data_IF_299690014135
#
_entry.id   IF_299690014135
#
_cell.length_a   1.000
_cell.length_b   1.000
_cell.length_c   1.000
_cell.angle_alpha   90.00
_cell.angle_beta   90.00
_cell.angle_gamma   90.00
#
_symmetry.space_group_name_H-M   'P 1'
#
loop_
_entity.id
_entity.type
_entity.pdbx_description
1 polymer ?
#
# COMPACT_ATOMS: atom_id res chain seq x y z
N UNK A 1 -40.92 -51.71 -20.54
CA UNK A 1 -39.75 -51.94 -21.37
C UNK A 1 -38.85 -50.97 -21.03
N UNK A 2 -38.16 -50.23 -20.04
CA UNK A 2 -36.97 -51.53 -20.20
C UNK A 2 -35.73 -50.78 -20.91
N UNK A 3 -35.21 -49.68 -20.37
CA UNK A 3 -33.92 -50.13 -19.01
C UNK A 3 -32.67 -50.88 -20.15
N UNK A 4 -31.89 -49.98 -20.14
CA UNK A 4 -29.99 -49.84 -19.95
C UNK A 4 -28.87 -49.40 -20.39
N UNK A 5 -28.56 -48.45 -19.18
CA UNK A 5 -26.81 -48.17 -19.36
C UNK A 5 -25.93 -47.65 -19.92
N UNK A 6 -24.98 -46.58 -20.26
CA UNK A 6 -23.92 -46.70 -19.44
C UNK A 6 -23.58 -44.84 -18.93
N UNK A 7 -22.84 -45.39 -17.44
CA UNK A 7 -22.22 -44.38 -16.59
C UNK A 7 -20.87 -43.71 -18.24
N UNK A 8 -20.74 -42.37 -17.64
CA UNK A 8 -19.41 -41.91 -17.96
C UNK A 8 -19.33 -40.08 -17.36
N UNK A 9 -18.57 -39.95 -16.60
CA UNK A 9 -18.12 -38.57 -16.20
C UNK A 9 -18.57 -37.42 -16.06
N UNK A 10 -18.63 -36.96 -14.80
CA UNK A 10 -18.41 -36.21 -14.40
C UNK A 10 -17.39 -35.26 -15.12
N UNK A 11 -17.33 -34.19 -15.63
CA UNK A 11 -16.16 -33.33 -16.12
C UNK A 11 -16.79 -31.86 -16.88
N UNK A 12 -17.10 -30.96 -16.08
CA UNK A 12 -17.18 -29.66 -16.84
C UNK A 12 -16.98 -28.64 -16.18
N UNK A 13 -15.96 -28.70 -14.61
CA UNK A 13 -15.46 -27.61 -14.03
C UNK A 13 -13.86 -28.13 -14.12
N UNK A 14 -13.48 -27.39 -15.20
CA UNK A 14 -12.00 -27.18 -15.03
C UNK A 14 -10.98 -26.86 -16.35
N UNK A 15 -10.31 -25.56 -16.12
CA UNK A 15 -9.36 -25.42 -16.28
C UNK A 15 -8.81 -23.61 -16.47
N UNK A 16 -9.00 -23.09 -15.88
CA UNK A 16 -7.92 -22.13 -15.54
C UNK A 16 -7.02 -22.44 -14.36
N UNK A 17 -6.03 -23.12 -14.67
CA UNK A 17 -4.57 -23.59 -13.97
C UNK A 17 -3.70 -22.78 -14.66
N UNK A 18 -3.43 -21.79 -14.51
CA UNK A 18 -2.43 -21.28 -14.44
C UNK A 18 -1.14 -22.27 -14.35
N UNK A 19 -0.82 -23.35 -15.14
CA UNK A 19 0.66 -24.24 -15.29
C UNK A 19 1.86 -23.05 -15.50
N UNK A 20 2.75 -22.93 -13.75
CA UNK A 20 3.85 -22.03 -14.29
C UNK A 20 4.69 -23.45 -15.14
N UNK A 21 5.09 -23.99 -16.12
CA UNK A 21 6.03 -24.73 -16.27
C UNK A 21 7.21 -23.84 -16.63
N UNK A 22 8.14 -24.80 -15.92
CA UNK A 22 9.88 -24.20 -15.52
C UNK A 22 10.33 -24.05 -16.77
N UNK A 23 9.85 -24.86 -17.90
CA UNK A 23 10.64 -25.23 -19.07
C UNK A 23 10.43 -23.74 -20.34
N UNK A 24 9.60 -22.94 -20.04
CA UNK A 24 9.97 -21.51 -21.06
C UNK A 24 9.85 -20.57 -20.87
N UNK A 25 11.05 -20.01 -19.80
CA UNK A 25 12.01 -19.01 -19.62
C UNK A 25 13.40 -19.54 -19.70
N UNK A 26 14.43 -18.69 -20.33
CA UNK A 26 15.46 -19.27 -20.19
C UNK A 26 16.19 -18.44 -18.95
N UNK A 27 16.09 -18.88 -17.94
CA UNK A 27 16.80 -17.99 -16.88
C UNK A 27 16.64 -19.00 -15.73
N UNK A 28 18.02 -19.44 -15.38
CA UNK A 28 18.50 -20.34 -14.94
C UNK A 28 17.51 -21.13 -13.12
N UNK A 29 17.69 -22.19 -12.78
CA UNK A 29 16.82 -22.62 -11.50
C UNK A 29 17.39 -21.95 -10.25
N UNK A 30 16.34 -21.06 -10.11
CA UNK A 30 16.27 -20.76 -8.46
C UNK A 30 14.86 -19.95 -8.29
N UNK A 31 14.76 -20.63 -7.35
CA UNK A 31 12.97 -20.57 -6.79
C UNK A 31 12.72 -19.79 -6.57
N UNK A 32 12.13 -18.42 -7.54
CA UNK A 32 11.93 -16.87 -7.10
C UNK A 32 10.49 -16.79 -6.60
N UNK A 33 9.98 -15.88 -5.19
CA UNK A 33 8.81 -15.95 -4.81
C UNK A 33 8.49 -14.55 -5.38
N UNK A 34 7.10 -14.31 -5.47
CA UNK A 34 6.84 -13.13 -6.04
C UNK A 34 6.15 -12.34 -4.96
N UNK A 35 6.04 -10.89 -4.93
CA UNK A 35 5.59 -9.91 -3.90
C UNK A 35 5.23 -8.82 -4.70
N UNK A 36 4.23 -8.34 -5.03
CA UNK A 36 3.27 -7.10 -5.56
C UNK A 36 4.01 -5.66 -5.09
N UNK A 37 3.92 -4.40 -5.62
CA UNK A 37 3.66 -3.29 -5.28
C UNK A 37 5.20 -2.05 -5.80
N UNK A 38 4.65 -0.70 -5.65
CA UNK A 38 5.56 0.05 -6.65
C UNK A 38 6.98 0.29 -5.71
N UNK A 39 7.96 0.32 -6.34
CA UNK A 39 9.69 0.35 -6.25
C UNK A 39 10.53 1.78 -6.92
N UNK A 40 11.12 2.39 -5.78
CA UNK A 40 11.70 3.28 -6.49
C UNK A 40 13.31 3.45 -6.38
N UNK A 41 14.13 4.04 -7.18
CA UNK A 41 15.45 3.82 -6.76
C UNK A 41 15.87 5.66 -6.73
N UNK A 42 17.40 5.67 -5.93
CA UNK A 42 17.75 7.33 -5.52
C UNK A 42 19.06 7.27 -6.92
N UNK A 43 19.01 8.42 -6.97
CA UNK A 43 20.58 8.95 -7.62
C UNK A 43 20.80 10.21 -7.27
N UNK A 44 22.13 10.21 -7.42
CA UNK A 44 22.51 12.10 -7.00
C UNK A 44 22.30 12.83 -8.11
N UNK A 45 22.30 14.09 -8.09
CA UNK A 45 22.53 15.12 -8.82
C UNK A 45 24.12 15.75 -8.84
N UNK A 46 24.59 15.66 -10.02
CA UNK A 46 25.83 16.06 -10.08
C UNK A 46 26.19 17.66 -10.26
N UNK A 47 26.04 17.93 -8.87
CA UNK A 47 26.20 19.79 -9.16
C UNK A 47 25.95 20.24 -7.45
N UNK A 48 27.82 20.41 -6.56
CA UNK A 48 27.69 20.67 -5.62
C UNK A 48 27.93 19.87 -4.54
N UNK A 49 29.35 20.08 -3.72
CA UNK A 49 29.87 19.50 -2.54
C UNK A 49 29.46 20.10 -1.25
N UNK A 50 28.93 19.12 -0.29
CA UNK A 50 30.11 19.20 0.95
C UNK A 50 29.36 18.16 1.41
N UNK A 51 30.47 16.98 2.49
CA UNK A 51 30.65 16.14 3.36
C UNK A 51 29.03 15.78 4.27
N UNK A 52 28.95 14.40 3.44
CA UNK A 52 28.58 13.49 4.33
C UNK A 52 28.12 12.19 3.37
N UNK A 53 29.31 11.13 3.27
CA UNK A 53 28.72 10.08 2.68
C UNK A 53 27.45 9.34 3.32
N UNK A 54 26.24 9.51 2.75
CA UNK A 54 25.55 8.73 2.93
C UNK A 54 25.19 7.72 1.94
N UNK A 55 24.99 6.35 2.28
CA UNK A 55 24.92 5.40 1.17
C UNK A 55 23.88 5.66 -0.15
N UNK A 56 24.38 5.78 -1.42
CA UNK A 56 23.59 6.60 -2.30
C UNK A 56 22.24 5.67 -3.46
N UNK A 57 22.16 4.54 -2.73
CA UNK A 57 20.75 3.35 -3.68
C UNK A 57 20.16 3.21 -2.52
N UNK A 58 19.59 3.45 -2.41
CA UNK A 58 18.19 3.52 -1.52
C UNK A 58 16.98 3.26 -2.79
N UNK A 59 16.83 1.95 -2.51
CA UNK A 59 15.23 1.15 -2.59
C UNK A 59 14.09 1.44 -1.84
N UNK A 60 13.14 2.09 -2.20
CA UNK A 60 11.67 2.13 -1.88
C UNK A 60 10.79 1.68 -2.55
N UNK A 61 10.03 0.01 -1.50
CA UNK A 61 9.02 -0.37 -1.49
C UNK A 61 7.53 -0.21 -1.04
N UNK A 62 6.59 0.72 -1.59
CA UNK A 62 5.46 0.24 -1.31
C UNK A 62 4.24 0.17 -1.82
N UNK A 63 3.33 -0.85 -1.00
CA UNK A 63 2.09 -1.55 -0.78
C UNK A 63 1.00 -1.23 -0.70
N UNK A 64 -0.18 -0.98 -1.20
CA UNK A 64 -1.58 -0.96 -0.92
C UNK A 64 -2.81 -0.69 -2.00
N UNK A 65 -3.83 -0.57 -1.39
CA UNK A 65 -4.57 -0.81 -2.40
C UNK A 65 -4.90 0.18 -3.37
N UNK A 66 -5.98 -0.09 -4.31
CA UNK A 66 -5.89 0.86 -4.98
C UNK A 66 -6.58 2.56 -4.60
N UNK A 67 -6.00 3.59 -4.96
CA UNK A 67 -6.43 4.54 -4.50
C UNK A 67 -5.85 4.93 -2.94
N UNK A 68 -5.13 4.23 -2.62
CA UNK A 68 -4.26 4.61 -1.64
C UNK A 68 -3.24 5.53 -2.02
N UNK A 69 -2.62 6.15 -2.88
CA UNK A 69 -1.54 7.20 -3.90
C UNK A 69 -0.50 6.15 -4.01
N UNK A 70 -0.19 5.06 -4.36
CA UNK A 70 0.67 4.11 -4.96
C UNK A 70 1.42 4.92 -6.05
N UNK A 71 1.17 5.34 -7.26
CA UNK A 71 0.95 5.55 -8.17
C UNK A 71 1.69 7.13 -8.02
N UNK A 72 0.83 7.90 -7.17
CA UNK A 72 0.94 9.43 -7.11
C UNK A 72 2.03 9.71 -6.29
N UNK A 73 2.76 8.84 -5.47
CA UNK A 73 3.39 8.96 -4.34
C UNK A 73 4.91 8.80 -4.90
N UNK A 74 4.90 7.85 -6.15
CA UNK A 74 6.11 6.99 -6.55
C UNK A 74 6.88 7.50 -7.74
N UNK A 75 5.29 8.68 -8.35
CA UNK A 75 6.07 9.40 -9.36
C UNK A 75 6.17 10.81 -8.54
N UNK A 76 7.96 10.48 -8.19
CA UNK A 76 8.72 11.82 -8.33
C UNK A 76 10.20 11.97 -8.54
N UNK A 77 10.22 13.57 -8.53
CA UNK A 77 11.21 14.21 -9.76
C UNK A 77 12.76 13.43 -9.25
N UNK A 78 13.21 13.38 -8.06
CA UNK A 78 14.49 13.37 -7.52
C UNK A 78 14.39 11.21 -7.57
N UNK A 79 13.42 11.08 -7.86
CA UNK A 79 13.53 9.26 -7.76
C UNK A 79 13.60 8.51 -8.95
N UNK A 80 13.62 7.33 -9.36
CA UNK A 80 13.64 6.49 -10.94
C UNK A 80 12.45 5.85 -10.33
N UNK A 81 11.60 5.99 -10.88
CA UNK A 81 10.31 4.75 -11.20
C UNK A 81 10.93 3.42 -11.75
N UNK A 82 11.08 2.29 -10.66
CA UNK A 82 11.30 0.88 -11.35
C UNK A 82 9.52 0.45 -11.79
N UNK A 83 8.73 0.72 -10.89
CA UNK A 83 7.30 0.18 -11.68
C UNK A 83 6.31 0.73 -10.60
N UNK A 84 4.79 0.69 -11.65
CA UNK A 84 4.01 1.54 -10.21
C UNK A 84 2.71 0.48 -9.19
N UNK A 85 2.52 -1.04 -10.16
CA UNK A 85 2.29 -1.95 -9.45
C UNK A 85 2.44 -2.94 -8.99
N UNK A 86 3.15 -3.83 -9.81
CA UNK A 86 3.34 -5.43 -9.87
C UNK A 86 5.46 -5.25 -9.96
N UNK A 87 5.36 -6.21 -8.53
CA UNK A 87 6.88 -6.47 -8.79
C UNK A 87 7.46 -7.78 -8.01
N UNK A 88 8.70 -8.34 -8.11
CA UNK A 88 8.92 -9.59 -7.71
C UNK A 88 10.04 -9.49 -6.98
N UNK A 89 10.18 -9.51 -5.52
CA UNK A 89 11.82 -9.39 -4.84
C UNK A 89 12.71 -11.00 -4.72
N UNK A 90 13.78 -11.05 -5.03
CA UNK A 90 14.66 -12.43 -5.27
C UNK A 90 15.33 -12.36 -4.29
N UNK A 91 16.83 -12.66 -4.15
CA UNK A 91 17.98 -12.83 -3.38
C UNK A 91 18.73 -11.35 -3.58
N UNK A 92 18.69 -10.73 -4.74
CA UNK A 92 19.49 -9.51 -5.04
C UNK A 92 18.86 -8.40 -5.57
N UNK A 93 17.37 -8.45 -5.94
CA UNK A 93 16.56 -7.44 -6.28
C UNK A 93 15.48 -7.60 -6.25
N UNK A 94 14.77 -6.19 -6.41
CA UNK A 94 13.20 -6.02 -7.18
C UNK A 94 13.29 -5.80 -8.45
N UNK A 95 12.15 -6.30 -8.84
CA UNK A 95 11.96 -6.19 -10.58
C UNK A 95 10.86 -5.94 -10.99
N UNK A 96 10.20 -4.83 -11.37
CA UNK A 96 8.84 -4.66 -12.08
C UNK A 96 8.52 -5.78 -13.05
N UNK A 97 7.26 -6.47 -13.14
CA UNK A 97 6.94 -7.55 -13.78
C UNK A 97 5.96 -7.03 -14.98
N UNK A 98 6.30 -5.66 -15.23
CA UNK A 98 5.74 -4.85 -16.15
C UNK A 98 6.52 -4.22 -17.13
N UNK A 99 5.68 -3.89 -17.96
CA UNK A 99 6.37 -2.59 -19.03
C UNK A 99 5.69 -1.38 -18.91
N UNK A 100 4.83 -1.29 -18.06
CA UNK A 100 3.53 -0.09 -18.28
C UNK A 100 3.34 0.89 -16.98
N UNK A 101 2.39 1.71 -17.10
CA UNK A 101 1.61 1.77 -16.17
C UNK A 101 0.09 2.04 -16.41
N UNK A 102 -0.33 1.27 -15.04
CA UNK A 102 -2.11 1.45 -15.48
C UNK A 102 -2.84 2.68 -13.60
N UNK A 103 -2.88 3.77 -14.07
CA UNK A 103 -2.65 5.07 -13.35
C UNK A 103 -4.31 4.87 -13.35
N UNK A 104 -4.80 5.76 -12.18
CA UNK A 104 -6.33 6.10 -11.94
C UNK A 104 -6.17 7.79 -12.01
N UNK A 105 -7.35 8.50 -13.04
CA UNK A 105 -6.81 9.51 -13.67
C UNK A 105 -8.11 10.59 -13.59
N UNK A 106 -9.17 10.00 -12.39
CA UNK A 106 -9.89 10.84 -12.09
C UNK A 106 -9.63 11.98 -11.06
N UNK A 107 -9.57 13.47 -11.23
CA UNK A 107 -9.55 14.40 -10.67
C UNK A 107 -7.97 14.63 -11.01
N UNK A 108 -7.08 13.92 -11.73
CA UNK A 108 -6.09 14.28 -12.49
C UNK A 108 -5.75 15.94 -12.78
N UNK A 109 -5.07 16.54 -12.00
CA UNK A 109 -4.43 17.83 -12.39
C UNK A 109 -2.48 17.88 -12.40
N UNK A 110 -2.37 18.87 -13.18
CA UNK A 110 -1.07 19.22 -13.68
C UNK A 110 -0.55 19.83 -12.79
N UNK A 111 -1.25 20.28 -11.64
CA UNK A 111 -0.52 20.99 -10.76
C UNK A 111 -0.38 20.09 -9.56
N UNK A 112 -1.27 19.36 -9.15
CA UNK A 112 -0.69 18.08 -7.93
C UNK A 112 0.23 17.21 -8.46
N UNK A 113 0.19 16.28 -9.69
CA UNK A 113 0.53 15.23 -10.18
C UNK A 113 1.22 15.59 -11.33
N UNK A 114 2.18 16.73 -11.86
CA UNK A 114 2.71 17.17 -13.14
C UNK A 114 3.31 15.90 -14.00
N UNK A 115 3.91 14.68 -13.38
CA UNK A 115 4.52 13.59 -13.80
C UNK A 115 3.54 12.92 -14.80
N UNK A 116 2.99 12.60 -14.07
CA UNK A 116 1.95 11.31 -14.11
C UNK A 116 0.83 12.37 -15.33
N UNK A 117 0.48 13.26 -15.04
CA UNK A 117 -0.70 14.32 -16.00
C UNK A 117 0.41 14.22 -17.28
N UNK A 118 1.56 14.79 -17.55
CA UNK A 118 2.53 14.66 -18.93
C UNK A 118 2.56 13.33 -19.19
N UNK A 119 2.66 12.03 -18.45
CA UNK A 119 2.94 10.74 -19.14
C UNK A 119 2.09 10.61 -20.04
N UNK A 120 0.79 10.78 -19.18
CA UNK A 120 -0.63 9.82 -19.98
C UNK A 120 -0.80 10.82 -21.01
N UNK A 121 -0.37 11.51 -21.53
CA UNK A 121 -0.59 12.85 -22.44
C UNK A 121 0.08 12.70 -23.73
N UNK A 122 1.02 11.60 -23.57
CA UNK A 122 1.96 11.16 -24.73
C UNK A 122 1.05 10.12 -25.98
N UNK A 123 1.67 10.25 -27.55
CA UNK A 123 1.18 9.04 -28.08
C UNK A 123 1.56 7.91 -27.54
N UNK A 124 0.56 7.06 -28.03
CA UNK A 124 0.50 5.73 -27.40
C UNK A 124 -0.39 5.47 -25.96
N UNK A 125 -0.69 6.20 -25.28
CA UNK A 125 -1.71 6.33 -24.51
C UNK A 125 -2.89 5.96 -24.49
N UNK A 126 -3.64 4.60 -23.56
CA UNK A 126 -5.08 4.62 -23.53
C UNK A 126 -5.36 4.82 -22.64
N UNK A 127 -6.52 6.01 -22.69
CA UNK A 127 -7.45 6.05 -21.68
C UNK A 127 -8.67 5.57 -21.83
N UNK A 128 -9.55 4.71 -20.54
CA UNK A 128 -9.76 4.17 -20.44
C UNK A 128 -11.55 4.89 -19.51
N UNK A 129 -12.22 4.81 -20.10
CA UNK A 129 -13.89 5.56 -19.34
C UNK A 129 -14.09 7.32 -19.10
N UNK A 130 -13.15 7.60 -19.79
CA UNK A 130 -12.54 9.27 -19.06
C UNK A 130 -13.52 9.86 -20.18
N UNK A 131 -14.32 11.04 -20.01
CA UNK A 131 -15.25 11.84 -20.67
C UNK A 131 -14.08 12.61 -21.19
N UNK A 132 -14.57 13.30 -22.66
CA UNK A 132 -13.84 13.70 -23.70
C UNK A 132 -14.64 15.15 -24.39
N UNK A 133 -14.70 16.15 -23.94
CA UNK A 133 -15.32 17.03 -25.00
C UNK A 133 -15.16 17.53 -26.42
N UNK A 134 -16.74 18.07 -27.09
CA UNK A 134 -16.27 18.05 -28.36
C UNK A 134 -15.23 18.91 -28.92
N UNK A 135 -14.45 19.22 -28.65
CA UNK A 135 -12.65 19.79 -28.69
C UNK A 135 -11.82 18.42 -28.64
N UNK A 136 -12.09 17.59 -27.91
CA UNK A 136 -10.91 16.70 -27.53
C UNK A 136 -10.34 16.57 -26.40
N UNK A 137 -11.00 17.47 -25.53
CA UNK A 137 -10.22 17.78 -24.04
C UNK A 137 -11.00 16.69 -23.13
N UNK A 138 -10.09 15.97 -22.90
CA UNK A 138 -10.30 15.36 -21.18
C UNK A 138 -10.99 15.77 -20.14
N UNK A 139 -11.86 15.45 -19.72
CA UNK A 139 -12.89 16.25 -18.35
C UNK A 139 -12.47 15.13 -17.57
N UNK A 140 -11.37 15.25 -16.82
CA UNK A 140 -10.84 14.58 -15.65
C UNK A 140 -11.71 14.60 -14.26
N UNK A 141 -12.32 15.31 -14.42
CA UNK A 141 -13.06 15.76 -12.68
C UNK A 141 -14.29 15.07 -13.09
N UNK A 142 -14.85 14.51 -14.44
CA UNK A 142 -16.18 13.99 -14.70
C UNK A 142 -15.93 12.74 -14.64
N UNK A 143 -16.60 12.03 -13.70
CA UNK A 143 -17.25 10.79 -13.22
C UNK A 143 -18.57 10.31 -13.91
N UNK A 144 -19.22 11.15 -14.69
CA UNK A 144 -20.12 10.51 -14.58
C UNK A 144 -20.48 8.75 -15.60
N UNK A 145 -19.12 8.44 -16.12
CA UNK A 145 -19.56 7.32 -16.32
C UNK A 145 -18.88 6.42 -15.41
N UNK A 146 -17.87 6.66 -14.65
CA UNK A 146 -17.16 5.88 -13.35
C UNK A 146 -16.18 6.89 -12.51
N UNK A 147 -16.07 6.80 -11.30
CA UNK A 147 -15.23 6.78 -10.57
C UNK A 147 -13.58 6.09 -10.84
N UNK A 148 -13.63 5.36 -11.57
CA UNK A 148 -12.69 4.32 -11.44
C UNK A 148 -12.36 4.97 -13.71
N UNK A 149 -12.04 6.06 -13.53
CA UNK A 149 -11.04 6.46 -14.97
C UNK A 149 -9.82 6.09 -15.11
N UNK A 150 -8.82 5.89 -16.20
CA UNK A 150 -7.81 4.78 -16.36
C UNK A 150 -7.44 5.51 -17.16
N UNK A 151 -5.53 5.36 -17.20
CA UNK A 151 -4.64 5.43 -17.98
C UNK A 151 -3.68 4.84 -18.14
N UNK A 152 -3.39 4.03 -19.02
CA UNK A 152 -2.53 2.89 -19.51
C UNK A 152 -1.44 3.20 -20.28
N UNK A 153 0.25 3.46 -20.00
CA UNK A 153 0.99 4.07 -21.33
C UNK A 153 2.17 3.40 -20.53
N UNK A 154 2.88 2.96 -21.57
CA UNK A 154 4.56 2.58 -21.31
C UNK A 154 5.39 3.20 -20.64
N UNK A 155 6.08 2.00 -19.64
CA UNK A 155 6.89 2.96 -19.07
C UNK A 155 8.02 4.16 -19.41
N UNK A 156 8.17 4.19 -20.32
CA UNK A 156 9.33 5.01 -20.70
C UNK A 156 8.19 6.46 -20.92
N UNK A 157 7.04 6.56 -20.69
CA UNK A 157 6.53 7.99 -20.73
C UNK A 157 6.90 8.78 -19.93
N UNK A 158 7.54 7.99 -18.60
CA UNK A 158 7.27 8.73 -16.94
C UNK A 158 9.26 9.16 -16.99
N UNK A 159 9.26 10.18 -17.49
CA UNK A 159 10.45 10.58 -17.48
C UNK A 159 11.59 10.26 -16.74
N UNK A 160 11.65 10.37 -14.91
CA UNK A 160 12.63 9.47 -14.65
C UNK A 160 12.10 7.85 -13.82
N UNK A 161 11.99 6.97 -14.92
CA UNK A 161 12.45 5.34 -15.20
C UNK A 161 13.77 5.47 -15.21
N UNK A 162 13.32 3.38 -14.50
CA UNK A 162 14.53 3.05 -14.31
C UNK A 162 14.62 2.14 -15.82
N UNK A 163 15.52 2.48 -16.66
CA UNK A 163 15.40 1.50 -18.01
C UNK A 163 15.71 0.29 -17.42
N UNK A 164 16.33 -0.31 -16.85
CA UNK A 164 16.66 -2.05 -16.06
C UNK A 164 15.34 -2.40 -15.54
N UNK A 165 14.35 -1.58 -15.17
CA UNK A 165 13.11 -1.84 -14.48
C UNK A 165 13.31 -3.00 -13.17
N UNK A 166 14.87 -2.65 -12.31
CA UNK A 166 15.27 -3.16 -11.34
C UNK A 166 15.99 -2.34 -10.55
N UNK A 167 15.95 -2.80 -8.90
CA UNK A 167 16.49 -1.91 -8.20
C UNK A 167 17.04 -2.75 -7.02
N UNK A 168 17.56 -2.60 -5.96
CA UNK A 168 18.44 -3.43 -5.17
C UNK A 168 17.38 -3.46 -3.92
N UNK A 169 17.92 -4.96 -3.04
CA UNK A 169 16.73 -5.04 -2.29
C UNK A 169 15.98 -3.48 -1.78
N UNK A 170 15.10 -3.16 -1.07
CA UNK A 170 14.29 -2.40 -0.42
C UNK A 170 15.39 -2.05 0.87
N UNK A 171 15.85 -0.62 0.86
CA UNK A 171 15.74 -0.48 2.44
C UNK A 171 14.57 -0.06 3.42
N UNK A 172 13.54 0.39 2.46
CA UNK A 172 12.37 0.83 3.30
C UNK A 172 11.27 -0.25 2.17
N UNK A 173 10.50 -0.34 3.73
CA UNK A 173 9.00 -0.95 2.89
C UNK A 173 7.80 -0.36 3.63
N UNK A 174 7.01 0.28 2.31
CA UNK A 174 5.83 1.19 3.21
C UNK A 174 4.48 0.32 3.18
N UNK A 175 3.61 0.27 3.91
CA UNK A 175 2.14 0.06 3.83
C UNK A 175 1.23 1.42 3.95
N UNK A 176 0.54 1.79 2.63
CA UNK A 176 -0.37 2.67 2.14
C UNK A 176 -1.63 2.38 2.87
N UNK A 177 -2.25 2.91 3.31
CA UNK A 177 -3.83 2.61 3.69
C UNK A 177 -4.50 4.43 3.38
N UNK A 178 -5.41 4.08 3.28
CA UNK A 178 -6.54 5.29 3.60
C UNK A 178 -7.15 5.35 4.26
N UNK A 179 -7.06 5.64 5.45
CA UNK A 179 -7.98 5.48 6.86
C UNK A 179 -8.69 6.50 6.96
N UNK A 180 -10.24 6.39 6.61
CA UNK A 180 -11.09 7.50 6.59
C UNK A 180 -11.75 7.65 7.48
N UNK A 181 -11.42 6.87 8.81
CA UNK A 181 -11.73 7.56 10.07
C UNK A 181 -11.16 8.30 11.04
N UNK A 182 -9.57 8.60 10.06
CA UNK A 182 -8.66 9.55 10.69
C UNK A 182 -8.30 9.48 11.93
N UNK A 183 -7.94 8.09 12.19
CA UNK A 183 -7.29 7.95 13.52
C UNK A 183 -5.99 7.52 13.75
N UNK A 184 -5.31 6.79 12.22
CA UNK A 184 -4.13 6.60 12.15
C UNK A 184 -3.50 7.41 11.78
N UNK A 185 -1.82 7.67 12.08
CA UNK A 185 -0.89 8.39 12.46
C UNK A 185 -0.29 8.76 10.51
N UNK A 186 0.01 9.44 10.43
CA UNK A 186 0.76 9.89 9.03
C UNK A 186 1.65 8.95 8.76
N UNK A 187 2.68 8.79 9.64
CA UNK A 187 3.16 7.61 9.77
C UNK A 187 3.65 6.78 10.98
N UNK A 188 3.71 5.74 10.89
CA UNK A 188 4.26 4.68 11.99
C UNK A 188 5.43 4.13 11.12
N UNK A 189 6.41 4.02 12.84
CA UNK A 189 7.20 3.05 12.23
C UNK A 189 7.14 1.23 12.59
N UNK A 190 6.95 0.53 12.02
CA UNK A 190 6.36 -0.68 12.67
C UNK A 190 7.87 -1.84 13.04
N UNK A 191 6.99 -2.46 14.16
CA UNK A 191 8.22 -3.55 14.67
C UNK A 191 8.13 -4.78 13.26
N UNK A 192 8.55 -5.78 13.77
CA UNK A 192 8.23 -7.17 12.56
C UNK A 192 6.95 -7.77 12.76
N UNK A 193 6.52 -7.77 13.98
CA UNK A 193 5.37 -8.61 14.34
C UNK A 193 4.57 -7.66 14.01
N UNK A 194 3.99 -6.26 14.20
CA UNK A 194 3.44 -5.14 13.29
C UNK A 194 3.18 -5.38 11.57
N UNK A 195 4.76 -5.41 11.15
CA UNK A 195 4.57 -5.56 10.06
C UNK A 195 3.81 -6.94 9.73
N UNK A 196 4.11 -7.97 9.59
CA UNK A 196 3.49 -9.19 9.37
C UNK A 196 1.79 -9.32 10.13
N UNK A 197 1.27 -8.49 10.91
CA UNK A 197 -0.08 -8.23 10.84
C UNK A 197 -1.18 -7.54 9.80
N UNK A 198 0.05 -6.17 9.90
CA UNK A 198 -0.31 -4.69 8.74
C UNK A 198 -0.32 -5.53 7.76
N UNK A 199 0.82 -6.54 6.89
CA UNK A 199 0.61 -7.13 5.56
C UNK A 199 -0.46 -8.20 5.68
N UNK A 200 -1.32 -9.11 6.18
CA UNK A 200 -2.11 -9.92 6.49
C UNK A 200 -3.55 -9.34 6.45
N UNK A 201 -3.75 -8.43 7.54
CA UNK A 201 -4.57 -7.92 7.72
C UNK A 201 -5.20 -7.02 6.72
N UNK A 202 -3.97 -6.18 6.23
CA UNK A 202 -3.44 -5.15 4.64
C UNK A 202 -5.24 -3.93 4.98
N UNK A 203 -5.33 -3.36 6.25
CA UNK A 203 -6.88 -2.20 6.04
C UNK A 203 -6.65 -0.93 5.17
N UNK A 204 -7.35 -1.01 4.82
CA UNK A 204 -7.80 0.34 4.30
C UNK A 204 -9.39 1.08 4.52
N UNK A 205 -9.40 2.00 4.13
CA UNK A 205 -11.61 2.17 4.02
C UNK A 205 -11.68 3.03 2.47
N UNK A 206 -12.97 1.93 2.68
CA UNK A 206 -13.10 2.70 0.45
C UNK A 206 -14.52 3.93 1.69
N UNK A 207 -14.60 4.58 0.52
CA UNK A 207 -15.33 6.23 0.64
C UNK A 207 -16.44 6.14 -0.23
N UNK A 208 -17.72 6.83 0.24
CA UNK A 208 -18.76 6.97 -0.38
C UNK A 208 -18.52 7.66 -1.38
N UNK A 209 -18.95 7.05 -2.89
CA UNK A 209 -18.84 7.42 -4.22
C UNK A 209 -17.26 6.74 -4.79
N UNK A 210 -16.59 6.31 -4.04
CA UNK A 210 -15.43 5.60 -4.74
C UNK A 210 -15.69 4.23 -5.41
N UNK A 211 -16.78 3.77 -4.70
CA UNK A 211 -17.25 1.95 -5.36
C UNK A 211 -19.22 2.21 -5.16
N UNK A 212 -19.21 1.56 -5.86
CA UNK A 212 -20.72 1.21 -6.24
C UNK A 212 -21.26 1.10 -4.65
N UNK A 213 -22.07 1.52 -4.67
CA UNK A 213 -23.35 1.40 -3.40
C UNK A 213 -22.47 1.88 -2.02
N UNK A 214 -21.89 2.14 -2.17
CA UNK A 214 -20.77 2.81 -0.57
C UNK A 214 -21.49 4.18 -0.12
N UNK A 215 -22.38 4.52 1.07
CA UNK A 215 -23.04 5.65 1.68
C UNK A 215 -22.05 5.99 2.82
N UNK A 216 -21.07 5.20 3.06
CA UNK A 216 -20.36 5.78 4.38
C UNK A 216 -18.78 5.12 4.46
N UNK A 217 -17.80 6.08 5.11
CA UNK A 217 -16.56 5.19 4.89
C UNK A 217 -16.69 3.64 5.77
N UNK A 218 -16.23 2.89 5.07
CA UNK A 218 -16.02 1.17 5.73
C UNK A 218 -14.75 1.00 5.56
N UNK A 219 -14.73 0.30 6.57
CA UNK A 219 -13.19 -0.91 6.72
C UNK A 219 -12.87 -1.81 5.89
N UNK A 220 -12.21 -1.68 5.09
CA UNK A 220 -11.96 -2.54 4.22
C UNK A 220 -10.57 -3.58 4.70
N UNK A 221 -10.55 -5.29 4.20
CA UNK A 221 -9.20 -5.86 4.62
C UNK A 221 -8.75 -6.70 3.96
N UNK A 222 -7.75 -6.60 2.76
CA UNK A 222 -7.41 -6.99 1.43
C UNK A 222 -6.32 -8.24 1.90
N UNK A 223 -6.33 -9.37 2.28
CA UNK A 223 -5.07 -9.94 2.42
C UNK A 223 -3.70 -9.62 1.53
N UNK A 224 -2.48 -9.44 2.35
CA UNK A 224 -1.62 -9.11 1.51
C UNK A 224 -1.74 -7.93 0.18
N UNK A 225 -2.84 -6.75 0.69
CA UNK A 225 -2.95 -5.78 -0.05
C UNK A 225 -3.25 -6.19 -1.63
N UNK A 226 -4.16 -7.72 -1.81
CA UNK A 226 -3.76 -8.13 -3.06
C UNK A 226 -4.64 -8.95 -3.04
N UNK A 227 -5.84 -9.57 -2.37
CA UNK A 227 -6.31 -10.79 -1.95
C UNK A 227 -7.02 -11.65 -3.01
N UNK A 228 -7.45 -10.73 -4.19
CA UNK A 228 -8.19 -11.31 -5.67
C UNK A 228 -7.03 -12.08 -6.32
N UNK A 229 -5.86 -11.36 -6.45
CA UNK A 229 -4.67 -12.14 -7.06
C UNK A 229 -3.42 -13.03 -5.93
N UNK A 230 -4.06 -13.42 -4.89
CA UNK A 230 -3.04 -14.47 -4.40
C UNK A 230 -3.64 -16.06 -4.57
N UNK A 231 -2.91 -16.60 -5.49
CA UNK A 231 -3.12 -17.89 -5.56
C UNK A 231 -3.13 -18.68 -4.46
N UNK A 232 -2.06 -18.73 -3.10
CA UNK A 232 -1.29 -19.08 -2.26
C UNK A 232 -2.41 -18.64 -0.97
N UNK A 233 -2.18 -19.28 0.20
CA UNK A 233 -2.67 -18.53 1.38
C UNK A 233 -1.85 -17.77 1.82
N UNK A 234 -2.31 -16.36 2.31
CA UNK A 234 -1.91 -15.24 2.70
C UNK A 234 -0.83 -15.50 3.60
N UNK A 235 -0.77 -16.62 4.62
CA UNK A 235 0.50 -16.75 5.20
C UNK A 235 1.41 -16.75 4.95
N UNK A 236 1.94 -17.83 3.21
CA UNK A 236 2.61 -18.20 2.62
C UNK A 236 3.46 -16.62 2.28
N UNK A 237 2.59 -15.97 1.67
CA UNK A 237 3.20 -14.45 1.46
C UNK A 237 3.94 -13.20 2.50
N UNK A 238 3.26 -13.79 3.74
CA UNK A 238 3.50 -12.87 4.96
C UNK A 238 5.02 -13.47 5.52
N UNK A 239 5.27 -14.95 5.36
CA UNK A 239 6.36 -15.44 5.87
C UNK A 239 7.61 -15.06 5.32
N UNK A 240 7.54 -15.36 3.52
CA UNK A 240 8.00 -14.53 2.36
C UNK A 240 8.75 -13.57 2.66
N UNK A 241 7.87 -12.27 3.17
CA UNK A 241 7.80 -11.01 3.60
C UNK A 241 8.58 -10.94 4.28
N UNK A 242 8.31 -11.72 5.63
CA UNK A 242 9.01 -11.44 6.96
C UNK A 242 10.41 -11.87 6.37
N UNK A 243 10.80 -12.70 5.83
CA UNK A 243 12.23 -13.79 5.44
C UNK A 243 12.80 -12.39 5.20
N UNK A 244 12.64 -11.87 3.86
CA UNK A 244 12.85 -10.95 2.92
C UNK A 244 13.62 -9.29 3.62
N UNK A 245 12.32 -8.92 4.69
CA UNK A 245 13.00 -7.90 5.45
C UNK A 245 13.57 -8.50 6.32
N UNK A 246 13.84 -9.07 7.15
CA UNK A 246 14.95 -9.78 8.00
C UNK A 246 16.25 -10.08 7.17
N UNK A 247 16.16 -10.46 6.51
CA UNK A 247 17.30 -11.15 5.43
C UNK A 247 18.28 -9.45 5.05
N UNK A 248 17.45 -8.60 4.65
CA UNK A 248 17.71 -7.45 3.91
C UNK A 248 18.21 -6.24 4.87
N UNK A 249 17.40 -6.42 6.30
CA UNK A 249 17.41 -5.65 7.27
C UNK A 249 16.57 -4.14 6.87
N UNK A 250 15.34 -4.66 6.52
CA UNK A 250 14.33 -3.74 5.63
C UNK A 250 13.63 -3.10 6.58
N UNK A 251 13.75 -1.65 6.74
CA UNK A 251 12.25 -1.26 7.96
C UNK A 251 11.18 -1.01 7.39
N UNK A 252 10.16 -1.22 7.76
CA UNK A 252 8.66 -1.00 7.51
C UNK A 252 7.83 -0.23 8.39
N UNK A 253 7.56 0.73 7.44
CA UNK A 253 6.37 2.19 7.44
C UNK A 253 5.07 1.43 7.41
N UNK A 254 3.82 2.39 7.97
CA UNK A 254 2.61 2.04 7.90
C UNK A 254 2.41 3.68 7.85
N UNK A 255 1.92 4.16 6.21
CA UNK A 255 1.90 6.01 5.92
C UNK A 255 0.18 5.54 5.67
N UNK A 256 -0.62 6.66 6.23
CA UNK A 256 -1.50 6.49 6.17
C UNK A 256 -2.11 8.09 5.13
N UNK A 257 -2.65 7.79 4.14
CA UNK A 257 -3.18 8.69 2.71
C UNK A 257 -4.20 8.59 3.02
N UNK A 258 -5.32 8.67 3.76
CA UNK A 258 -6.81 8.81 4.40
C UNK A 258 -6.65 10.03 4.90
N UNK A 259 -7.48 10.44 5.99
CA UNK A 259 -8.03 11.69 6.69
C UNK A 259 -7.54 12.04 7.68
N UNK A 260 -7.41 13.22 8.10
CA UNK A 260 -6.80 13.30 9.36
C UNK A 260 -7.44 14.93 10.14
N UNK A 261 -7.56 14.73 11.66
CA UNK A 261 -8.69 15.91 12.36
C UNK A 261 -9.42 15.39 12.28
N UNK A 262 -10.54 14.10 11.96
CA UNK A 262 -11.96 14.00 11.99
C UNK A 262 -11.53 12.29 10.74
N UNK A 263 -13.08 11.79 10.97
CA UNK A 263 -13.11 11.19 9.79
C UNK A 263 -13.71 11.93 8.48
N UNK A 264 -13.48 10.99 7.39
CA UNK A 264 -14.89 11.79 6.09
C UNK A 264 -15.95 11.87 5.76
N UNK A 265 -16.41 11.29 7.12
CA UNK A 265 -18.03 11.51 7.51
C UNK A 265 -18.09 12.25 8.35
N UNK A 266 -17.42 13.14 8.52
CA UNK A 266 -17.01 14.22 9.80
C UNK A 266 -17.18 15.68 8.48
N UNK A 267 -16.75 15.65 7.47
CA UNK A 267 -16.16 16.62 6.84
C UNK A 267 -14.91 16.93 7.10
N UNK A 268 -13.92 16.22 6.94
CA UNK A 268 -12.71 16.44 7.26
C UNK A 268 -12.19 16.16 6.20
N UNK A 269 -10.73 16.90 6.36
CA UNK A 269 -10.18 17.12 4.88
C UNK A 269 -9.18 15.32 4.47
N UNK A 270 -9.10 15.15 3.70
CA UNK A 270 -8.22 14.37 3.65
C UNK A 270 -6.60 14.81 3.95
N UNK A 271 -5.47 13.60 4.10
CA UNK A 271 -4.40 14.44 4.40
C UNK A 271 -3.78 15.09 2.89
N UNK A 272 -2.95 16.21 3.05
CA UNK A 272 -2.31 17.10 2.25
C UNK A 272 -1.56 16.20 1.35
N UNK A 273 -1.16 15.89 -0.06
CA UNK A 273 -0.33 15.19 -0.57
C UNK A 273 0.75 15.57 -0.27
N UNK A 274 1.23 16.80 -0.41
CA UNK A 274 2.58 17.52 -0.14
C UNK A 274 3.08 16.59 1.66
N UNK A 275 2.06 16.44 2.40
CA UNK A 275 2.49 15.63 3.92
C UNK A 275 2.94 14.72 3.85
N UNK A 276 2.12 14.17 2.66
CA UNK A 276 2.31 12.27 2.75
C UNK A 276 3.98 12.37 1.36
N UNK A 277 3.57 13.09 0.61
CA UNK A 277 5.30 13.15 -0.23
C UNK A 277 6.51 13.42 0.68
N UNK A 278 6.14 14.71 1.52
CA UNK A 278 7.31 14.69 2.62
C UNK A 278 7.73 13.48 3.51
N UNK A 279 6.58 12.82 3.62
CA UNK A 279 6.81 11.59 4.62
C UNK A 279 7.39 10.39 3.95
N UNK A 280 7.48 10.35 2.38
CA UNK A 280 7.80 9.08 1.77
C UNK A 280 9.23 9.65 1.31
N UNK A 281 9.42 11.16 0.99
CA UNK A 281 10.52 11.53 0.57
C UNK A 281 11.79 11.35 2.36
N UNK A 282 11.12 11.62 3.45
CA UNK A 282 12.39 11.35 4.40
C UNK A 282 11.71 9.77 4.38
N UNK A 283 11.15 8.83 4.50
CA UNK A 283 11.57 7.38 4.41
C UNK A 283 12.39 7.13 3.77
N UNK A 284 12.37 7.91 2.18
CA UNK A 284 13.67 7.31 1.10
C UNK A 284 14.85 7.87 1.30
N UNK A 285 15.05 8.91 1.74
CA UNK A 285 16.72 9.52 1.95
C UNK A 285 16.93 8.65 3.71
N UNK A 286 16.49 8.07 4.56
CA UNK A 286 16.27 7.60 5.79
C UNK A 286 16.74 9.15 6.36
N UNK A 287 16.07 9.77 6.75
CA UNK A 287 15.55 10.83 7.32
C UNK A 287 14.85 10.39 8.63
N UNK A 288 14.39 9.26 8.82
CA UNK A 288 13.32 8.61 10.31
C UNK A 288 14.20 8.25 10.71
N UNK A 289 15.23 8.52 11.95
CA UNK A 289 15.95 7.77 12.81
C UNK A 289 15.08 6.52 13.43
N UNK A 290 15.02 5.72 13.39
CA UNK A 290 14.36 4.60 13.98
C UNK A 290 14.30 3.97 15.45
N UNK A 291 15.36 5.00 15.81
CA UNK A 291 16.11 4.99 17.46
C UNK A 291 15.35 5.94 18.23
N UNK A 292 14.51 6.71 17.35
CA UNK A 292 13.88 8.27 18.15
C UNK A 292 12.60 8.51 17.64
N UNK A 293 11.43 7.74 17.94
CA UNK A 293 10.41 7.09 17.87
C UNK A 293 9.92 7.56 19.23
N UNK A 294 8.18 7.90 19.17
CA UNK A 294 7.50 7.93 20.05
C UNK A 294 7.33 6.44 21.19
N UNK A 295 6.59 6.29 22.25
CA UNK A 295 6.32 5.45 22.83
C UNK A 295 4.97 5.34 22.55
N UNK A 296 4.81 3.90 22.33
CA UNK A 296 3.99 3.28 21.77
C UNK A 296 2.53 4.03 21.68
N UNK A 297 1.26 4.04 20.88
CA UNK A 297 0.00 4.72 21.60
C UNK A 297 -0.65 3.58 22.59
N UNK A 298 -1.78 3.81 22.78
CA UNK A 298 -2.45 3.48 23.63
C UNK A 298 -3.39 2.29 23.34
N UNK A 299 -3.56 2.74 21.84
CA UNK A 299 -4.74 2.20 21.39
C UNK A 299 -4.40 1.28 20.13
N UNK A 300 -3.57 1.58 19.50
CA UNK A 300 -2.79 0.32 18.10
C UNK A 300 -1.10 0.03 18.30
N UNK A 301 -0.69 0.96 19.92
CA UNK A 301 0.70 0.33 20.20
C UNK A 301 1.57 0.93 18.50
N UNK A 302 1.00 2.05 18.00
CA UNK A 302 2.04 2.01 16.85
C UNK A 302 2.53 3.14 17.42
N UNK A 303 3.87 3.62 16.55
CA UNK A 303 5.27 4.44 16.92
C UNK A 303 5.40 5.07 16.49
N UNK A 304 5.32 6.61 16.02
CA UNK A 304 5.65 7.87 15.53
C UNK A 304 7.03 8.09 15.21
N UNK A 305 7.23 8.61 14.17
CA UNK A 305 8.68 9.66 14.89
C UNK A 305 9.01 10.67 15.25
N UNK A 306 9.72 11.38 16.26
CA UNK A 306 9.57 12.02 16.44
C UNK A 306 9.57 13.30 15.57
N UNK A 307 10.07 13.78 14.85
CA UNK A 307 10.16 14.71 13.64
C UNK A 307 10.36 14.00 12.37
N UNK A 308 9.76 15.03 11.75
CA UNK A 308 9.94 14.83 10.06
C UNK A 308 10.78 16.12 9.51
N UNK A 309 11.05 16.45 8.93
CA UNK A 309 11.76 17.12 8.26
C UNK A 309 10.89 17.94 7.64
N UNK A 310 10.88 19.46 7.75
CA UNK A 310 9.74 20.45 7.22
C UNK A 310 8.37 20.08 7.28
N UNK A 311 7.79 19.10 8.65
CA UNK A 311 6.95 18.93 8.73
C UNK A 311 6.44 19.44 10.40
N UNK A 312 5.09 20.00 10.98
CA UNK A 312 4.89 20.07 11.85
C UNK A 312 4.65 18.96 12.72
N UNK A 313 5.33 18.72 14.06
CA UNK A 313 5.30 17.79 14.52
C UNK A 313 3.91 17.27 15.39
N UNK A 314 3.27 18.39 15.70
CA UNK A 314 1.18 18.28 16.21
C UNK A 314 1.34 17.01 14.90
N UNK A 315 1.64 17.30 13.67
CA UNK A 315 0.54 15.69 12.49
C UNK A 315 1.19 14.94 12.74
N UNK A 316 2.16 14.37 13.51
CA UNK A 316 2.56 13.00 13.77
C UNK A 316 1.74 12.46 14.85
N UNK A 317 0.99 13.06 15.88
CA UNK A 317 -0.03 12.74 16.76
C UNK A 317 -1.57 13.07 16.30
N UNK A 318 -2.35 11.91 16.08
CA UNK A 318 -3.87 12.24 15.25
C UNK A 318 -4.66 12.88 16.44
N UNK A 319 -4.55 12.46 18.11
CA UNK A 319 -5.43 12.94 18.80
C UNK A 319 -5.08 14.62 19.28
N UNK A 320 -3.80 15.41 18.70
CA UNK A 320 -3.70 16.56 18.60
C UNK A 320 -4.25 17.63 18.41
N UNK A 321 -4.82 17.40 16.87
CA UNK A 321 -5.70 18.14 15.88
C UNK A 321 -6.88 17.52 15.76
N UNK A 322 -7.78 16.78 16.15
CA UNK A 322 -9.07 16.37 16.51
C UNK A 322 -9.63 17.31 17.77
N UNK A 323 -10.34 17.96 16.89
CA UNK A 323 -10.95 19.10 18.05
C UNK A 323 -11.69 18.26 19.28
N UNK A 324 -12.59 17.16 18.69
CA UNK A 324 -13.05 16.59 20.17
C UNK A 324 -12.11 15.02 20.68
N UNK A 325 -11.65 15.00 21.78
CA UNK A 325 -10.57 14.10 21.70
C UNK A 325 -11.55 12.80 22.18
N UNK A 326 -12.55 13.22 22.55
CA UNK A 326 -13.10 11.59 23.12
C UNK A 326 -14.01 11.19 21.49
N UNK A 327 -14.23 12.09 20.89
CA UNK A 327 -14.51 11.66 19.44
C UNK A 327 -13.41 10.84 18.78
N UNK A 328 -12.57 11.14 19.01
CA UNK A 328 -11.12 10.43 18.60
C UNK A 328 -10.95 8.81 18.98
N UNK A 329 -10.62 9.03 20.37
CA UNK A 329 -10.47 8.29 21.12
C UNK A 329 -11.86 6.67 20.79
N UNK A 330 -13.50 7.02 20.65
CA UNK A 330 -13.89 6.56 20.31
C UNK A 330 -14.10 5.78 18.80
N UNK A 331 -13.43 6.21 18.42
CA UNK A 331 -13.11 6.23 17.07
C UNK A 331 -11.68 4.89 16.78
N UNK A 332 -10.95 5.66 17.42
CA UNK A 332 -9.81 4.76 17.02
C UNK A 332 -10.01 3.75 18.11
N UNK A 333 -10.95 3.48 18.82
CA UNK A 333 -11.08 2.09 19.32
C UNK A 333 -12.02 1.50 18.49
N UNK A 334 -13.06 1.83 17.94
CA UNK A 334 -13.72 1.30 16.99
C UNK A 334 -12.76 0.19 16.07
N UNK A 335 -12.29 1.45 15.64
CA UNK A 335 -10.99 0.76 14.27
C UNK A 335 -10.43 -0.17 14.69
N UNK A 336 -9.94 -0.30 15.95
CA UNK A 336 -9.20 -1.17 16.50
C UNK A 336 -9.79 -2.35 16.91
N UNK A 337 -11.12 -2.72 17.40
CA UNK A 337 -12.33 -3.58 17.31
C UNK A 337 -12.66 -4.24 16.17
N UNK A 338 -12.69 -3.35 15.29
CA UNK A 338 -12.41 -4.39 13.32
C UNK A 338 -11.36 -4.64 13.51
N UNK A 339 -10.03 -4.08 13.36
CA UNK A 339 -8.82 -4.52 13.20
C UNK A 339 -8.80 -6.00 13.74
N UNK A 340 -8.96 -5.83 14.94
CA UNK A 340 -8.69 -7.21 15.90
C UNK A 340 -10.05 -8.04 15.42
N UNK A 341 -11.23 -8.48 15.63
CA UNK A 341 -12.15 -9.15 14.95
C UNK A 341 -11.84 -9.79 13.14
N UNK A 342 -11.10 -8.72 12.14
CA UNK A 342 -11.22 -9.53 11.15
C UNK A 342 -9.82 -10.17 11.39
N UNK A 343 -8.79 -9.98 12.12
CA UNK A 343 -8.18 -10.97 12.33
C UNK A 343 -7.99 -12.28 12.73
N UNK A 344 -8.92 -12.29 13.61
CA UNK A 344 -9.19 -13.36 14.31
C UNK A 344 -10.34 -14.34 13.28
N UNK A 345 -11.05 -13.57 12.63
CA UNK A 345 -12.25 -14.01 11.43
C UNK A 345 -11.28 -14.75 10.44
N UNK A 346 -10.13 -14.03 9.84
CA UNK A 346 -8.73 -14.75 8.86
C UNK A 346 -8.01 -15.99 9.47
N UNK A 347 -8.33 -16.40 10.56
CA UNK A 347 -7.62 -17.33 11.19
C UNK A 347 -6.24 -17.66 11.07
N UNK A 348 -5.51 -16.13 10.37
CA UNK A 348 -3.60 -16.32 10.91
C UNK A 348 -2.79 -16.54 11.88
N UNK A 349 -1.61 -16.58 11.59
CA UNK A 349 -0.85 -16.99 12.72
C UNK A 349 -1.26 -16.47 14.21
N UNK A 350 -1.48 -17.20 15.06
CA UNK A 350 -2.15 -16.40 16.15
C UNK A 350 -0.42 -15.17 16.63
N UNK A 351 0.75 -15.46 16.61
CA UNK A 351 1.78 -15.28 17.03
C UNK A 351 1.82 -13.30 16.44
N UNK A 352 1.38 -13.42 14.82
CA UNK A 352 1.44 -12.32 14.27
C UNK A 352 0.21 -10.89 15.21
N UNK A 353 -0.68 -12.00 15.86
CA UNK A 353 -1.99 -10.86 16.30
C UNK A 353 -1.44 -10.19 17.67
N UNK A 354 -0.02 -10.46 17.91
CA UNK A 354 0.82 -9.66 18.88
C UNK A 354 1.13 -8.29 18.18
N UNK A 355 0.85 -8.06 17.08
CA UNK A 355 1.69 -6.94 16.33
C UNK A 355 0.44 -6.02 16.10
N UNK A 356 -1.25 -6.61 16.22
CA UNK A 356 -2.32 -5.47 15.77
C UNK A 356 -2.23 -4.86 17.11
N UNK A 357 -3.46 -4.03 17.32
CA UNK A 357 -4.21 -3.41 17.92
C UNK A 357 -4.18 -3.70 19.54
N UNK A 358 -3.44 -2.67 20.89
CA UNK A 358 -3.77 -3.00 21.87
C UNK A 358 -5.07 -3.27 22.61
N UNK A 359 -6.17 -2.00 22.09
CA UNK A 359 -7.75 -2.28 21.83
C UNK A 359 -8.06 -3.40 21.25
N UNK A 360 -9.60 -3.86 21.70
CA UNK A 360 -9.75 -4.20 23.37
C UNK A 360 -8.20 -4.25 24.18
N UNK A 361 -7.93 -3.91 25.09
CA UNK A 361 -7.13 -4.53 25.84
C UNK A 361 -7.16 -6.26 25.91
N UNK A 362 -5.41 -6.94 25.44
CA UNK A 362 -5.61 -8.36 25.49
C UNK A 362 -6.00 -9.21 26.75
N UNK A 363 -6.74 -8.51 27.58
CA UNK A 363 -7.71 -9.28 28.84
C UNK A 363 -8.72 -9.98 28.78
N UNK A 364 -8.85 -10.15 27.32
CA UNK A 364 -10.14 -11.35 27.06
C UNK A 364 -10.06 -13.27 27.04
N UNK A 365 -8.34 -13.13 26.61
CA UNK A 365 -8.07 -14.50 26.69
C UNK A 365 -7.83 -15.27 27.51
N UNK A 366 -7.55 -14.90 28.83
CA UNK A 366 -7.25 -15.87 29.86
C UNK A 366 -8.75 -16.39 30.65
N UNK A 367 -10.35 -15.73 30.47
CA UNK A 367 -10.76 -15.97 31.23
C UNK A 367 -11.78 -17.06 30.58
N UNK A 368 -11.00 -18.24 30.88
CA UNK A 368 -11.70 -19.78 29.91
C UNK A 368 -11.16 -20.84 30.31
N UNK A 369 -10.20 -21.10 31.30
CA UNK A 369 -9.96 -22.42 31.95
C UNK A 369 -10.42 -22.08 33.51
N UNK A 370 -10.72 -21.17 34.37
CA UNK A 370 -11.32 -21.97 35.37
C UNK A 370 -13.03 -21.59 35.32
N UNK A 371 -13.83 -22.67 35.17
CA UNK A 371 -15.53 -23.48 35.52
C UNK A 371 -15.80 -24.43 35.45
N UNK A 372 -15.12 -25.06 36.51
CA UNK A 372 -16.05 -26.35 36.82
C UNK A 372 -16.80 -27.62 35.84
#
# INVERSE_FOLDING_TARGET
MGVHHHERNAAAERHFAVTLRSDALPIGHESGHYLFCVSLEHRRSTQQADSAKRNTNHCVKSSGLSGTGKSTLSADPERKLIGDDEHSWDETAIRNMEGGIYVKVIRLSPEKEPILYSAIRKPSTILENVVVDGHGVVQFDDASKTENTRATCPIHNIPQWEASRQGPPPKAFIFLVCDAFGVLPPVSVLTPLQAAYHFILAYTAKVAGTERGVLRPTATFSTCFGAAFMPLNGQVYAQLLNEKLERHGTQVYLVNTGWAGGGAADGAARMDLEVSRAIVRAIATDAIPTSQVSAPDPIFGLRVPRAIPGLDSRLLHPATYWADARLYEQRARYLAERMHAEYLRKGYNPEWAAGGPLWPSRLASHRGTQAN
#
